data_IF_401802098321
#
_entry.id   IF_401802098321
#
_cell.length_a   1.000
_cell.length_b   1.000
_cell.length_c   1.000
_cell.angle_alpha   90.00
_cell.angle_beta   90.00
_cell.angle_gamma   90.00
#
_symmetry.space_group_name_H-M   'P 1'
#
loop_
_entity.id
_entity.type
_entity.pdbx_description
1 polymer ?
#
# COMPACT_ATOMS: atom_id res chain seq x y z
N UNK A 1 -12.46 -1.35 21.71
CA UNK A 1 -11.56 -2.96 22.21
C UNK A 1 -10.18 -3.04 21.79
N UNK A 2 -8.97 -2.84 22.09
CA UNK A 2 -7.86 -3.54 22.32
C UNK A 2 -7.38 -4.90 22.01
N UNK A 3 -7.23 -5.57 20.60
CA UNK A 3 -7.10 -6.50 20.87
C UNK A 3 -5.51 -7.08 20.84
N UNK A 4 -5.22 -8.08 21.81
CA UNK A 4 -3.53 -8.17 21.85
C UNK A 4 -4.12 -9.33 20.93
N UNK A 5 -2.76 -9.75 20.28
CA UNK A 5 -3.06 -11.35 19.74
C UNK A 5 -2.37 -11.91 20.81
N UNK A 6 -2.52 -13.89 20.78
CA UNK A 6 -2.13 -14.29 21.65
C UNK A 6 -0.61 -14.17 21.53
N UNK A 7 0.11 -14.16 22.62
CA UNK A 7 1.60 -14.70 22.28
C UNK A 7 2.05 -15.85 21.42
N UNK A 8 2.94 -15.06 20.23
CA UNK A 8 3.36 -16.43 19.45
C UNK A 8 3.43 -17.69 19.86
N UNK A 9 3.11 -18.54 19.56
CA UNK A 9 3.69 -19.81 20.07
C UNK A 9 4.78 -20.05 19.16
N UNK A 10 5.79 -20.57 20.36
CA UNK A 10 7.09 -20.79 19.74
C UNK A 10 7.98 -21.05 18.09
N UNK A 11 8.20 -20.71 17.57
CA UNK A 11 8.14 -21.02 16.45
C UNK A 11 9.09 -22.05 16.13
N UNK A 12 8.55 -23.22 15.24
CA UNK A 12 9.40 -24.36 14.71
C UNK A 12 10.73 -23.74 14.81
N UNK A 13 12.20 -24.68 15.41
CA UNK A 13 13.38 -24.49 14.99
C UNK A 13 14.21 -24.63 13.71
N UNK A 14 13.46 -24.54 12.96
CA UNK A 14 14.19 -24.66 11.57
C UNK A 14 14.50 -23.46 11.07
N UNK A 15 14.53 -22.12 11.63
CA UNK A 15 14.91 -21.02 10.32
C UNK A 15 16.13 -20.25 11.22
N UNK A 16 16.68 -20.84 12.50
CA UNK A 16 18.44 -20.06 12.78
C UNK A 16 19.38 -20.10 11.41
N UNK A 17 18.82 -19.46 10.55
CA UNK A 17 20.03 -18.79 9.27
C UNK A 17 19.42 -17.09 9.09
N UNK A 18 19.77 -16.36 8.91
CA UNK A 18 19.45 -15.11 8.14
C UNK A 18 18.45 -14.59 8.48
N UNK A 19 18.15 -13.84 9.76
CA UNK A 19 16.88 -12.71 9.86
C UNK A 19 16.52 -12.17 11.20
N UNK A 20 17.43 -11.33 11.85
CA UNK A 20 16.57 -10.83 12.82
C UNK A 20 14.93 -10.18 12.42
N UNK A 21 13.69 -11.35 13.16
CA UNK A 21 12.77 -10.86 12.85
C UNK A 21 12.66 -9.19 12.57
N UNK A 22 12.42 -8.50 11.79
CA UNK A 22 12.17 -7.29 11.63
C UNK A 22 11.35 -7.24 12.38
N UNK A 23 10.84 -7.06 13.79
CA UNK A 23 9.46 -6.25 14.42
C UNK A 23 9.11 -5.10 13.48
N UNK A 24 8.34 -5.34 12.73
CA UNK A 24 7.53 -3.82 11.91
C UNK A 24 6.98 -3.07 13.37
N UNK A 25 7.31 -1.94 13.69
CA UNK A 25 6.59 -1.10 13.89
C UNK A 25 5.56 -0.41 13.09
N UNK A 26 4.53 -1.21 12.79
CA UNK A 26 3.22 -1.12 12.44
C UNK A 26 1.95 -0.85 13.09
N UNK A 27 1.44 -0.03 12.26
CA UNK A 27 -0.45 -0.34 13.37
C UNK A 27 -1.49 -0.48 11.76
N UNK A 28 -2.53 -0.82 11.77
CA UNK A 28 -3.23 -1.52 10.89
C UNK A 28 -4.83 -0.92 10.99
N UNK A 29 -5.42 -0.26 10.05
CA UNK A 29 -7.30 -0.75 10.69
C UNK A 29 -7.53 -2.03 9.61
N UNK A 30 -8.52 -2.73 10.94
CA UNK A 30 -8.85 -4.15 9.93
C UNK A 30 -10.49 -4.10 10.44
N UNK A 31 -11.44 -4.89 9.39
CA UNK A 31 -12.61 -4.99 9.65
C UNK A 31 -13.82 -4.34 8.84
N UNK A 32 -14.97 -4.53 8.53
CA UNK A 32 -16.13 -3.72 8.05
C UNK A 32 -17.20 -3.76 9.03
N UNK A 33 -17.80 -2.97 8.49
CA UNK A 33 -18.94 -2.67 9.89
C UNK A 33 -19.00 -2.38 10.65
N UNK A 34 -19.59 -2.96 12.11
CA UNK A 34 -19.46 -2.97 13.39
C UNK A 34 -18.23 -3.61 13.52
N UNK A 35 -17.85 -4.61 12.84
CA UNK A 35 -16.48 -5.14 13.56
C UNK A 35 -14.96 -4.93 13.15
N UNK A 36 -15.04 -3.62 13.77
CA UNK A 36 -13.25 -2.37 13.18
C UNK A 36 -12.71 -2.97 14.29
N UNK A 37 -11.77 -2.88 14.04
CA UNK A 37 -10.59 -2.81 14.76
C UNK A 37 -9.17 -1.77 14.28
N UNK A 38 -8.36 -1.56 15.61
CA UNK A 38 -7.19 -0.97 15.45
C UNK A 38 -6.28 -2.31 15.80
N UNK A 39 -5.40 -2.96 15.28
CA UNK A 39 -4.34 -3.41 15.83
C UNK A 39 -3.39 -2.40 15.98
N UNK A 40 -2.22 -2.37 16.98
CA UNK A 40 -1.17 -1.85 17.12
C UNK A 40 -0.15 -2.52 17.17
N UNK A 41 0.99 -3.34 16.94
CA UNK A 41 1.80 -3.91 16.86
C UNK A 41 2.68 -3.35 18.71
N UNK A 42 3.15 -4.85 19.19
CA UNK A 42 3.50 -4.10 20.50
C UNK A 42 5.11 -3.22 20.89
N UNK A 43 5.75 -3.41 19.64
CA UNK A 43 6.77 -2.87 19.18
C UNK A 43 6.92 -1.22 18.96
N UNK A 44 5.71 -0.55 18.59
CA UNK A 44 4.70 0.53 18.40
C UNK A 44 4.57 1.00 19.82
N UNK A 45 4.21 0.40 20.76
CA UNK A 45 3.97 0.53 22.22
C UNK A 45 5.00 0.64 22.98
N UNK A 46 5.95 -0.05 22.99
CA UNK A 46 7.24 0.04 23.72
C UNK A 46 8.01 1.53 23.38
N UNK A 47 7.75 1.63 22.13
CA UNK A 47 9.05 2.51 21.34
C UNK A 47 9.00 3.98 21.37
N UNK A 48 7.24 3.85 21.51
CA UNK A 48 6.75 5.30 21.22
C UNK A 48 6.33 6.34 22.40
N UNK A 49 6.31 7.41 22.32
CA UNK A 49 5.47 8.27 23.22
C UNK A 49 3.71 8.10 22.96
N UNK A 50 2.78 8.40 24.11
CA UNK A 50 1.86 8.17 23.85
C UNK A 50 0.82 9.30 22.38
N UNK A 51 2.04 10.91 22.49
CA UNK A 51 1.27 11.14 21.21
C UNK A 51 1.57 11.26 19.85
N UNK A 52 2.88 10.06 19.88
CA UNK A 52 3.18 9.51 18.26
C UNK A 52 2.07 8.11 17.85
N UNK A 53 2.06 7.40 19.22
CA UNK A 53 1.08 6.60 18.89
C UNK A 53 -0.24 7.06 18.89
N UNK A 54 -0.82 8.61 19.12
CA UNK A 54 -1.97 8.66 19.16
C UNK A 54 -2.00 9.44 17.87
N UNK A 55 -0.93 10.17 16.75
CA UNK A 55 -1.14 10.16 15.43
C UNK A 55 -0.76 9.46 14.33
N UNK A 56 -0.65 8.27 15.06
CA UNK A 56 -0.32 7.06 14.31
C UNK A 56 -2.27 6.67 14.00
N UNK A 57 -2.85 6.69 15.46
CA UNK A 57 -4.09 5.78 15.11
C UNK A 57 -4.64 7.10 14.58
N UNK A 58 -4.57 8.18 14.65
CA UNK A 58 -5.52 9.29 13.99
C UNK A 58 -5.12 9.80 12.23
N UNK A 59 -3.87 9.21 11.88
CA UNK A 59 -3.71 8.77 10.29
C UNK A 59 -4.23 7.55 9.86
N UNK A 60 -4.69 6.44 10.28
CA UNK A 60 -4.92 5.21 10.31
C UNK A 60 -7.02 5.56 10.50
N UNK A 61 -7.29 6.52 10.88
CA UNK A 61 -9.24 6.81 11.24
C UNK A 61 -8.84 7.89 10.04
N UNK A 62 -8.13 8.44 9.69
CA UNK A 62 -8.31 9.39 8.16
C UNK A 62 -8.60 8.27 6.95
N UNK A 63 -7.83 7.83 6.97
CA UNK A 63 -7.84 6.51 5.55
C UNK A 63 -9.36 5.96 5.76
N UNK A 64 -9.77 5.47 7.30
CA UNK A 64 -10.88 5.19 7.58
C UNK A 64 -12.32 6.36 6.63
N UNK A 65 -12.14 7.55 7.56
CA UNK A 65 -12.61 8.58 7.33
C UNK A 65 -13.16 8.81 5.76
N UNK A 66 -12.26 9.04 5.11
CA UNK A 66 -11.65 9.62 3.96
C UNK A 66 -12.45 8.36 2.70
N UNK A 67 -12.91 6.80 3.30
CA UNK A 67 -13.05 5.87 2.80
C UNK A 67 -12.23 5.50 1.68
N UNK A 68 -10.59 5.21 2.02
CA UNK A 68 -9.62 5.20 1.16
C UNK A 68 -10.14 3.58 0.99
N UNK A 69 -9.98 3.19 1.60
CA UNK A 69 -10.29 1.63 1.71
C UNK A 69 -11.63 1.14 0.52
N UNK A 70 -12.59 1.95 0.80
CA UNK A 70 -13.61 1.65 -0.02
C UNK A 70 -13.26 1.98 -1.71
N UNK A 71 -12.56 3.05 -1.75
CA UNK A 71 -12.27 3.58 -3.08
C UNK A 71 -10.95 2.81 -3.70
N UNK A 72 -9.97 2.54 -2.74
CA UNK A 72 -9.18 1.55 -3.30
C UNK A 72 -10.02 0.35 -3.58
N UNK A 73 -11.00 -0.57 -2.97
CA UNK A 73 -11.70 -1.69 -3.28
C UNK A 73 -12.25 -1.21 -4.76
N UNK A 74 -13.27 -0.72 -4.82
CA UNK A 74 -13.94 -0.10 -5.86
C UNK A 74 -12.92 0.19 -7.03
N UNK A 75 -11.81 0.38 -7.48
CA UNK A 75 -10.73 0.35 -8.12
C UNK A 75 -10.11 -1.09 -8.40
N UNK A 76 -10.04 -1.38 -7.75
CA UNK A 76 -9.68 -2.84 -7.63
C UNK A 76 -10.41 -3.84 -8.90
N UNK A 77 -11.46 -3.77 -8.15
CA UNK A 77 -12.35 -4.37 -8.81
C UNK A 77 -12.67 -4.09 -10.63
N UNK A 78 -12.43 -2.84 -10.46
CA UNK A 78 -12.59 -1.92 -11.80
C UNK A 78 -11.45 -2.64 -12.93
N UNK A 79 -10.06 -2.05 -12.23
CA UNK A 79 -8.66 -3.29 -12.92
C UNK A 79 -8.58 -4.29 -13.10
N UNK A 80 -9.58 -5.36 -12.25
CA UNK A 80 -9.40 -6.89 -11.87
C UNK A 80 -10.33 -6.81 -13.58
N UNK A 81 -11.57 -6.73 -13.34
CA UNK A 81 -12.83 -6.62 -14.43
C UNK A 81 -12.25 -5.99 -15.98
N UNK A 82 -11.33 -5.24 -15.99
CA UNK A 82 -10.70 -4.80 -16.98
C UNK A 82 -9.66 -5.46 -17.94
N UNK A 83 -8.78 -6.14 -16.79
CA UNK A 83 -8.39 -7.01 -17.10
C UNK A 83 -8.54 -8.29 -17.85
N UNK A 84 -9.68 -8.78 -17.31
CA UNK A 84 -10.39 -10.22 -17.31
C UNK A 84 -10.79 -9.88 -18.53
N UNK A 85 -11.32 -8.86 -19.29
CA UNK A 85 -12.22 -8.16 -20.25
C UNK A 85 -11.14 -8.24 -21.71
N UNK A 86 -10.22 -7.62 -21.14
CA UNK A 86 -9.11 -7.29 -22.24
C UNK A 86 -8.40 -9.03 -22.41
N UNK A 87 -8.10 -9.70 -21.39
CA UNK A 87 -7.72 -11.33 -21.57
C UNK A 87 -8.73 -12.01 -22.39
N UNK A 88 -9.93 -12.17 -22.18
CA UNK A 88 -11.10 -12.60 -22.97
C UNK A 88 -11.04 -11.96 -24.48
N UNK A 89 -10.87 -11.54 -24.92
CA UNK A 89 -10.66 -10.56 -26.00
C UNK A 89 -9.46 -10.81 -26.77
N UNK A 90 -8.17 -11.17 -26.14
CA UNK A 90 -7.18 -11.59 -26.53
C UNK A 90 -7.15 -13.01 -26.59
N UNK A 91 -7.47 -13.70 -26.44
CA UNK A 91 -7.81 -15.58 -25.50
C UNK A 91 -8.73 -15.83 -26.79
N UNK A 92 -9.38 -14.87 -27.63
CA UNK A 92 -10.64 -15.47 -28.57
C UNK A 92 -10.20 -15.26 -29.91
N UNK A 93 -9.11 -14.33 -30.42
CA UNK A 93 -8.94 -14.02 -31.48
C UNK A 93 -7.89 -14.50 -31.49
N UNK A 94 -8.43 -15.21 -33.07
CA UNK A 94 -7.33 -16.06 -33.86
C UNK A 94 -6.35 -15.09 -34.59
N UNK A 95 -7.09 -14.25 -35.18
CA UNK A 95 -5.83 -13.02 -35.76
C UNK A 95 -5.09 -12.96 -35.58
N UNK A 96 -4.72 -12.83 -33.67
CA UNK A 96 -4.16 -12.29 -32.99
C UNK A 96 -2.56 -13.24 -32.86
N UNK A 97 -3.29 -14.84 -32.64
CA UNK A 97 -2.70 -15.97 -32.31
C UNK A 97 -1.63 -16.38 -33.89
N UNK A 98 -2.23 -15.79 -34.89
CA UNK A 98 -1.40 -16.07 -36.18
C UNK A 98 -0.65 -14.64 -36.49
N UNK A 99 -0.80 -13.81 -35.69
CA UNK A 99 0.35 -12.31 -36.00
C UNK A 99 1.83 -13.38 -34.92
N UNK A 100 1.30 -14.07 -34.22
CA UNK A 100 2.96 -14.42 -33.19
C UNK A 100 3.06 -16.04 -34.03
N UNK A 101 2.81 -16.42 -35.17
CA UNK A 101 2.78 -18.10 -35.79
C UNK A 101 2.33 -18.68 -34.92
N UNK A 102 0.85 -18.77 -34.27
CA UNK A 102 0.34 -19.50 -33.52
C UNK A 102 -1.04 -20.15 -34.61
N UNK A 103 -1.06 -21.30 -34.87
CA UNK A 103 -1.89 -21.43 -35.89
C UNK A 103 -3.42 -22.28 -34.90
N UNK A 104 -3.12 -22.77 -33.64
CA UNK A 104 -4.34 -22.76 -32.88
C UNK A 104 -4.61 -22.19 -31.78
N UNK A 105 -5.54 -21.47 -31.74
CA UNK A 105 -6.09 -21.01 -30.77
C UNK A 105 -5.85 -22.03 -29.23
N UNK A 106 -5.01 -21.59 -27.97
CA UNK A 106 -4.60 -21.91 -26.94
C UNK A 106 -4.73 -21.53 -25.75
N UNK A 107 -5.09 -21.82 -24.96
CA UNK A 107 -5.46 -21.17 -23.20
C UNK A 107 -3.54 -20.71 -22.88
N UNK A 108 -2.93 -21.93 -23.17
CA UNK A 108 -1.42 -21.70 -22.55
C UNK A 108 -1.09 -20.40 -23.63
N UNK A 109 -0.58 -20.12 -24.72
CA UNK A 109 -0.44 -19.48 -25.54
C UNK A 109 -1.07 -18.05 -25.15
N UNK A 110 -2.31 -18.21 -25.01
CA UNK A 110 -3.05 -16.89 -24.73
C UNK A 110 -2.67 -16.44 -23.29
N UNK A 111 -2.59 -17.20 -22.61
CA UNK A 111 -2.49 -16.81 -21.24
C UNK A 111 -0.70 -16.14 -21.08
N UNK A 112 0.43 -16.53 -22.23
CA UNK A 112 1.53 -16.14 -22.43
C UNK A 112 2.05 -14.61 -23.01
N UNK A 113 0.88 -14.60 -24.22
CA UNK A 113 0.75 -13.94 -25.23
C UNK A 113 0.48 -12.22 -24.41
N UNK A 114 -0.85 -12.57 -23.30
CA UNK A 114 -1.67 -11.41 -22.89
C UNK A 114 -0.80 -11.61 -21.76
N UNK A 115 0.38 -11.61 -21.24
CA UNK A 115 1.04 -11.27 -20.13
C UNK A 115 2.30 -10.24 -20.76
N UNK A 116 2.68 -10.62 -21.68
CA UNK A 116 3.28 -10.14 -22.90
C UNK A 116 2.91 -8.14 -23.31
N UNK A 117 1.34 -8.52 -23.69
CA UNK A 117 0.96 -7.63 -24.32
C UNK A 117 0.37 -6.88 -23.21
N UNK A 118 0.01 -7.34 -21.84
CA UNK A 118 -0.56 -6.23 -21.18
C UNK A 118 0.11 -5.25 -20.08
N UNK A 119 1.66 -5.55 -20.33
CA UNK A 119 2.15 -4.78 -19.37
C UNK A 119 2.03 -3.33 -19.83
N UNK A 120 2.60 -2.52 -20.82
CA UNK A 120 1.99 -1.69 -21.22
C UNK A 120 0.26 -0.99 -20.23
N UNK A 121 -0.29 -1.56 -20.54
CA UNK A 121 -1.96 -1.43 -19.93
C UNK A 121 -1.69 -1.36 -18.24
N UNK A 122 -0.97 -2.27 -17.50
CA UNK A 122 -0.73 -2.35 -16.55
C UNK A 122 0.20 -1.44 -15.96
N UNK A 123 0.97 -0.92 -16.76
CA UNK A 123 2.50 0.09 -16.43
C UNK A 123 1.37 1.69 -16.39
N UNK A 124 0.16 1.76 -17.16
CA UNK A 124 -0.48 3.06 -17.34
C UNK A 124 -1.45 3.15 -16.21
N UNK A 125 -2.36 1.92 -15.83
CA UNK A 125 -2.98 1.89 -14.74
C UNK A 125 -2.09 2.07 -13.39
N UNK A 126 -1.16 1.72 -13.10
CA UNK A 126 -0.50 1.68 -11.78
C UNK A 126 0.05 3.21 -11.58
N UNK A 127 0.38 3.60 -12.67
CA UNK A 127 0.35 5.41 -12.63
C UNK A 127 -0.68 5.82 -12.02
N UNK A 128 -1.69 5.82 -12.00
CA UNK A 128 -3.14 6.10 -11.49
C UNK A 128 -3.10 5.49 -10.25
N UNK A 129 -3.32 4.49 -10.31
CA UNK A 129 -3.64 3.97 -8.94
C UNK A 129 -2.27 4.49 -7.52
N UNK A 130 -1.11 4.40 -8.30
CA UNK A 130 -0.26 5.25 -7.27
C UNK A 130 -0.23 6.38 -6.82
N UNK A 131 -0.71 7.37 -7.97
CA UNK A 131 -0.59 8.48 -8.11
C UNK A 131 -1.84 8.92 -7.04
N UNK A 132 -3.18 8.03 -6.97
CA UNK A 132 -4.18 7.81 -5.90
C UNK A 132 -4.11 7.66 -4.41
N UNK A 133 -3.14 6.60 -4.40
CA UNK A 133 -2.17 6.08 -2.86
C UNK A 133 -1.40 7.52 -2.16
N UNK A 134 -0.79 8.17 -3.27
CA UNK A 134 -0.02 9.13 -2.67
C UNK A 134 -1.32 10.21 -2.10
N UNK A 135 -1.85 10.80 -2.83
CA UNK A 135 -2.94 11.55 -2.40
C UNK A 135 -3.40 10.69 -1.15
N UNK A 136 -3.87 9.93 -1.03
CA UNK A 136 -5.09 9.11 -0.27
C UNK A 136 -3.94 9.46 1.19
N UNK A 137 -2.43 9.10 1.25
CA UNK A 137 -1.51 9.08 1.98
C UNK A 137 -1.90 10.92 2.60
N UNK A 138 -1.48 11.51 1.99
CA UNK A 138 -1.47 13.27 2.30
C UNK A 138 -2.71 13.57 3.03
N UNK A 139 -4.15 12.85 2.25
CA UNK A 139 -4.77 13.22 2.91
C UNK A 139 -5.15 12.38 4.56
N UNK A 140 -4.75 11.63 4.88
CA UNK A 140 -4.52 10.71 6.01
C UNK A 140 -3.45 11.82 7.23
N UNK A 141 -2.68 12.29 6.06
CA UNK A 141 -1.87 13.02 7.31
C UNK A 141 -2.42 14.21 7.99
N UNK A 142 -2.98 14.74 6.89
CA UNK A 142 -3.87 15.99 6.99
C UNK A 142 -5.22 16.15 7.97
N UNK A 143 -5.84 15.24 7.58
CA UNK A 143 -6.59 14.23 8.52
C UNK A 143 -6.00 14.33 10.25
N UNK A 144 -4.75 13.69 10.44
CA UNK A 144 -4.16 13.04 11.55
C UNK A 144 -4.14 15.00 12.46
N UNK A 145 -2.98 15.82 11.85
CA UNK A 145 -2.97 16.95 11.96
C UNK A 145 -4.04 17.77 12.51
N UNK A 146 -5.11 17.91 11.71
CA UNK A 146 -6.50 18.44 11.93
C UNK A 146 -6.92 17.93 13.25
N UNK A 147 -6.69 16.40 13.54
CA UNK A 147 -7.46 15.96 14.42
C UNK A 147 -6.67 16.39 15.80
N UNK A 148 -5.32 15.85 15.73
CA UNK A 148 -4.23 15.85 16.61
C UNK A 148 -3.90 17.36 17.18
N UNK A 149 -3.86 18.06 16.16
CA UNK A 149 -3.42 19.94 16.35
C UNK A 149 -1.59 19.60 16.88
N UNK A 150 -0.86 18.37 16.64
CA UNK A 150 0.56 18.42 17.08
C UNK A 150 0.89 17.98 15.94
N UNK A 151 1.99 18.84 15.17
CA UNK A 151 2.70 18.05 13.65
C UNK A 151 4.05 17.47 14.36
N UNK A 152 4.77 17.46 15.47
CA UNK A 152 5.97 17.50 15.95
C UNK A 152 5.85 15.63 16.06
N UNK A 153 5.00 15.26 16.63
CA UNK A 153 4.76 13.98 17.18
C UNK A 153 4.43 12.78 15.37
N UNK A 154 3.69 13.47 14.43
CA UNK A 154 3.42 13.05 13.31
C UNK A 154 5.14 13.24 12.62
N UNK A 155 5.70 14.18 12.53
CA UNK A 155 6.92 14.77 11.79
C UNK A 155 7.80 13.39 12.38
N UNK A 156 7.49 13.06 13.76
CA UNK A 156 8.91 12.23 14.24
C UNK A 156 8.39 10.72 14.22
N UNK A 157 7.36 10.41 13.67
CA UNK A 157 6.72 9.00 13.02
C UNK A 157 7.28 8.87 11.77
N UNK A 158 6.72 9.79 11.15
CA UNK A 158 7.65 9.95 9.72
C UNK A 158 8.96 9.74 9.51
N UNK A 159 10.08 10.06 10.62
CA UNK A 159 11.24 10.25 10.24
C UNK A 159 11.88 8.75 10.76
N UNK A 160 10.88 8.16 12.00
CA UNK A 160 11.02 6.79 12.25
C UNK A 160 10.98 5.61 11.60
N UNK A 161 9.64 5.85 10.80
CA UNK A 161 9.27 5.24 9.19
C UNK A 161 10.35 5.12 8.76
N UNK A 162 10.96 5.94 8.12
CA UNK A 162 12.01 6.65 6.94
C UNK A 162 13.35 6.01 7.61
N UNK A 163 13.62 5.78 8.93
CA UNK A 163 14.97 5.23 9.49
C UNK A 163 14.82 3.60 9.51
N UNK A 164 13.89 3.41 10.37
CA UNK A 164 13.24 1.49 10.26
C UNK A 164 13.60 1.09 9.02
N UNK A 165 12.45 1.75 7.92
CA UNK A 165 12.62 1.42 6.19
C UNK A 165 13.63 1.70 5.66
N UNK A 166 14.66 2.05 5.93
CA UNK A 166 15.83 2.64 5.05
C UNK A 166 15.45 3.24 3.38
N UNK A 167 14.33 4.01 4.23
CA UNK A 167 13.53 4.78 3.22
C UNK A 167 14.55 5.67 2.69
N UNK A 168 14.66 5.86 1.21
CA UNK A 168 15.34 6.86 0.35
C UNK A 168 14.38 8.23 0.59
N UNK A 169 15.73 9.05 0.70
CA UNK A 169 14.75 10.17 1.47
C UNK A 169 14.45 11.44 0.35
N UNK A 170 15.49 10.93 -0.97
CA UNK A 170 15.54 11.78 -1.98
C UNK A 170 15.07 11.35 -3.29
N UNK A 171 14.42 10.17 -3.76
CA UNK A 171 14.14 9.73 -4.77
C UNK A 171 13.66 10.51 -6.00
N UNK A 172 14.12 10.51 -6.90
CA UNK A 172 13.95 11.20 -8.75
C UNK A 172 12.71 11.44 -8.44
N UNK A 173 12.08 12.23 -9.12
CA UNK A 173 10.96 12.86 -8.99
C UNK A 173 9.86 12.07 -10.25
N UNK A 174 10.52 11.10 -11.06
CA UNK A 174 9.94 10.54 -12.04
C UNK A 174 10.09 8.78 -11.17
N UNK A 175 11.09 8.32 -10.56
CA UNK A 175 10.88 6.86 -9.71
C UNK A 175 9.50 7.40 -9.21
N UNK A 176 9.26 8.37 -8.63
CA UNK A 176 8.05 8.44 -7.56
C UNK A 176 6.54 8.73 -8.23
N UNK A 177 6.36 9.36 -9.34
CA UNK A 177 5.93 9.34 -10.43
C UNK A 177 5.27 7.93 -10.64
N UNK A 178 6.39 6.70 -11.35
CA UNK A 178 5.77 5.93 -11.80
C UNK A 178 5.55 4.59 -11.03
N UNK A 179 6.33 4.53 -9.63
CA UNK A 179 6.43 3.45 -8.90
C UNK A 179 6.15 3.58 -7.21
N UNK A 180 6.34 5.34 -6.49
CA UNK A 180 5.91 4.81 -5.65
C UNK A 180 4.13 5.10 -5.09
N UNK A 181 3.61 4.22 -4.56
CA UNK A 181 2.75 4.34 -3.52
C UNK A 181 2.61 4.95 -2.67
N UNK A 182 3.28 5.45 -1.90
CA UNK A 182 3.74 6.48 -0.50
C UNK A 182 4.85 7.61 -1.35
N UNK A 183 3.74 8.79 -0.57
CA UNK A 183 4.72 10.08 -1.32
C UNK A 183 6.29 10.01 -0.36
N UNK A 184 7.41 10.39 -0.77
CA UNK A 184 8.13 10.59 0.27
C UNK A 184 8.19 10.97 1.84
N UNK A 185 9.40 10.29 2.71
CA UNK A 185 8.97 10.84 3.22
C UNK A 185 8.93 12.68 4.34
N UNK A 186 10.29 13.16 3.31
CA UNK A 186 10.35 14.68 3.12
C UNK A 186 9.24 15.32 2.25
N UNK A 187 8.49 14.73 1.37
CA UNK A 187 7.19 15.30 1.25
C UNK A 187 6.08 15.78 1.95
N UNK A 188 5.88 14.43 2.89
CA UNK A 188 4.90 14.06 3.85
C UNK A 188 5.21 15.54 5.08
N UNK A 189 6.63 15.18 5.73
CA UNK A 189 7.07 15.75 6.57
C UNK A 189 6.96 17.89 6.07
N UNK A 190 7.04 18.05 4.55
CA UNK A 190 6.56 19.33 4.33
C UNK A 190 5.38 19.79 4.10
N UNK A 191 4.44 19.25 3.70
CA UNK A 191 2.71 19.04 3.94
C UNK A 191 2.35 19.32 5.39
N UNK A 192 3.09 18.35 5.87
CA UNK A 192 2.56 18.66 8.13
C UNK A 192 3.06 20.12 8.19
N UNK A 193 3.93 20.56 7.86
CA UNK A 193 4.90 21.81 8.24
C UNK A 193 3.75 22.41 7.50
N UNK A 194 3.68 22.60 6.35
CA UNK A 194 2.98 23.88 5.76
C UNK A 194 1.54 23.75 5.83
N UNK A 195 0.34 23.47 6.90
CA UNK A 195 -0.82 23.24 7.08
C UNK A 195 -0.79 23.84 8.96
#
# INVERSE_FOLDING_TARGET
FFYHPPPATPDAQESRGLGDVYKRQNAYFSGFGKSRRIALFDTLLEKHSNDEIVSVVAHEVGHYKKKHVISGTILGILETGMMLFIFNFFTSDQALFNVFGVENVSIYCGLVLFGMLYSPVSLITSIFTTALSRKNELEADAYALETTKKPEPLISMLKELAASNLSHLTPHPLMVFLSYSHPPVSQRINAVKSS
#
